data_IF_831883904535
#
_entry.id   IF_831883904535
#
_cell.length_a   1.000
_cell.length_b   1.000
_cell.length_c   1.000
_cell.angle_alpha   90.00
_cell.angle_beta   90.00
_cell.angle_gamma   90.00
#
_symmetry.space_group_name_H-M   'P 1'
#
loop_
_entity.id
_entity.type
_entity.pdbx_description
1 polymer ?
#
# COMPACT_ATOMS: atom_id res chain seq x y z
N UNK A 1 19.59 -1.98 7.87
CA UNK A 1 18.57 -0.62 7.46
C UNK A 1 17.43 -1.28 7.09
N UNK A 2 16.39 -0.64 7.48
CA UNK A 2 15.11 -1.09 6.84
C UNK A 2 14.45 -0.43 6.04
N UNK A 3 14.71 -1.36 4.48
CA UNK A 3 14.65 -0.29 3.04
C UNK A 3 13.14 -1.18 2.82
N UNK A 4 12.21 -1.07 3.66
CA UNK A 4 10.43 -1.54 4.11
C UNK A 4 10.29 -0.31 2.93
N UNK A 5 10.41 0.72 3.18
CA UNK A 5 9.57 1.84 2.46
C UNK A 5 10.28 2.04 0.87
N UNK A 6 11.37 1.27 0.66
CA UNK A 6 12.06 1.29 -0.75
C UNK A 6 10.94 0.31 -0.98
N UNK A 7 10.76 -1.04 -0.88
CA UNK A 7 10.28 -2.22 -1.28
C UNK A 7 8.73 -1.35 -1.79
N UNK A 8 8.02 -1.09 -0.91
CA UNK A 8 6.71 -0.58 -1.07
C UNK A 8 6.51 0.42 -1.97
N UNK A 9 7.70 1.63 -2.49
CA UNK A 9 7.29 2.39 -3.13
C UNK A 9 7.49 1.62 -4.62
N UNK A 10 8.68 1.46 -4.59
CA UNK A 10 8.91 0.14 -5.70
C UNK A 10 7.57 -0.86 -6.14
N UNK A 11 6.83 -1.99 -5.60
CA UNK A 11 6.06 -2.47 -5.64
C UNK A 11 4.43 -1.81 -6.30
N UNK A 12 4.65 -0.32 -6.32
CA UNK A 12 3.67 0.82 -6.52
C UNK A 12 3.83 1.09 -7.85
N UNK A 13 5.13 1.10 -8.25
CA UNK A 13 5.07 1.23 -9.85
C UNK A 13 5.34 0.19 -10.16
N UNK A 14 5.87 -0.93 -9.56
CA UNK A 14 5.45 -2.21 -10.64
C UNK A 14 4.11 -2.61 -10.82
N UNK A 15 3.37 -2.28 -9.62
CA UNK A 15 1.87 -3.42 -10.17
C UNK A 15 1.17 -2.52 -11.50
N UNK A 16 0.71 -0.90 -12.31
CA UNK A 16 0.16 -0.57 -13.10
C UNK A 16 1.43 -0.83 -14.27
N UNK A 17 2.74 -1.01 -14.25
CA UNK A 17 3.81 -1.64 -15.15
C UNK A 17 3.39 -2.94 -15.81
N UNK A 18 2.63 -3.56 -14.80
CA UNK A 18 2.48 -5.41 -14.97
C UNK A 18 3.85 -6.46 -14.57
N UNK A 19 4.60 -5.49 -13.93
CA UNK A 19 5.69 -6.65 -13.26
C UNK A 19 5.61 -7.42 -12.09
N UNK A 20 4.45 -7.08 -11.47
CA UNK A 20 4.22 -7.88 -10.35
C UNK A 20 2.55 -7.69 -10.39
N UNK A 21 2.00 -8.80 -9.93
CA UNK A 21 0.36 -8.86 -10.13
C UNK A 21 -0.66 -8.47 -8.74
N UNK A 22 -2.00 -8.21 -8.68
CA UNK A 22 -2.41 -7.75 -7.91
C UNK A 22 -2.04 -8.31 -6.10
N UNK A 23 -2.28 -9.81 -6.30
CA UNK A 23 -2.17 -10.47 -5.58
C UNK A 23 -0.52 -10.63 -5.07
N UNK A 24 0.81 -10.55 -5.30
CA UNK A 24 1.83 -10.63 -5.05
C UNK A 24 2.22 -9.04 -4.32
N UNK A 25 1.02 -7.93 -4.81
CA UNK A 25 1.35 -6.66 -4.52
C UNK A 25 0.53 -6.57 -2.74
N UNK A 26 -0.51 -7.45 -2.74
CA UNK A 26 -0.97 -7.25 -1.71
C UNK A 26 -0.54 -7.79 -0.24
N UNK A 27 -0.03 -9.26 -0.87
CA UNK A 27 1.18 -10.10 0.25
C UNK A 27 2.29 -9.89 0.55
N UNK A 28 3.22 -8.97 -0.61
CA UNK A 28 4.13 -7.72 -0.36
C UNK A 28 3.71 -6.69 0.86
N UNK A 29 2.71 -5.82 1.01
CA UNK A 29 1.87 -4.99 1.79
C UNK A 29 1.56 -5.44 3.08
N UNK A 30 0.89 -6.65 2.88
CA UNK A 30 0.61 -7.46 4.38
C UNK A 30 1.83 -7.94 5.22
N UNK A 31 3.41 -8.43 4.26
CA UNK A 31 4.44 -8.63 4.88
C UNK A 31 5.35 -7.90 5.71
N UNK A 32 4.97 -6.61 5.81
CA UNK A 32 5.22 -5.40 6.74
C UNK A 32 4.48 -5.64 8.18
N UNK A 33 4.72 -6.62 8.37
CA UNK A 33 4.24 -6.45 10.10
C UNK A 33 5.47 -5.82 10.91
N UNK A 34 6.48 -5.35 10.59
CA UNK A 34 7.14 -4.62 11.23
C UNK A 34 7.08 -2.88 11.05
N UNK A 35 6.75 -2.36 10.11
CA UNK A 35 6.53 -1.40 9.69
C UNK A 35 4.94 -0.86 10.49
N UNK A 36 4.19 -2.11 10.38
CA UNK A 36 2.78 -1.56 11.05
C UNK A 36 3.12 -1.70 12.27
N UNK A 37 3.59 -2.44 12.82
CA UNK A 37 3.70 -2.65 14.28
C UNK A 37 4.33 -1.73 14.52
N UNK A 38 5.18 -0.36 14.25
CA UNK A 38 5.78 0.83 14.35
C UNK A 38 4.89 2.19 14.26
N UNK A 39 3.82 1.88 13.95
CA UNK A 39 2.64 2.52 13.03
C UNK A 39 1.13 2.82 14.34
N UNK A 40 0.82 3.89 14.19
CA UNK A 40 -0.73 3.82 14.92
C UNK A 40 -1.13 2.92 14.28
N UNK A 41 -2.25 1.75 15.22
CA UNK A 41 -2.92 0.84 14.40
C UNK A 41 -4.18 1.56 13.37
N UNK A 42 -4.22 2.74 13.64
CA UNK A 42 -5.39 3.04 12.31
C UNK A 42 -4.57 2.94 11.25
N UNK A 43 -3.43 2.89 10.88
CA UNK A 43 -2.48 2.56 9.69
C UNK A 43 -2.85 1.53 8.72
N UNK A 44 -2.84 0.32 9.67
CA UNK A 44 -2.92 -0.94 9.64
C UNK A 44 -4.21 -1.07 9.12
N UNK A 45 -5.44 -0.55 9.68
CA UNK A 45 -6.85 -0.66 9.10
C UNK A 45 -7.26 0.07 7.90
N UNK A 46 -6.39 1.76 7.62
CA UNK A 46 -6.74 2.03 6.63
C UNK A 46 -6.07 0.87 5.32
N UNK A 47 -5.03 0.72 5.70
CA UNK A 47 -3.88 -0.20 4.13
C UNK A 47 -4.37 -1.43 4.13
N UNK A 48 -5.42 -2.08 5.05
CA UNK A 48 -6.04 -3.14 4.73
C UNK A 48 -7.54 -2.96 4.16
N UNK A 49 -7.78 -1.74 3.92
CA UNK A 49 -9.40 -1.42 3.36
C UNK A 49 -9.16 -0.89 1.85
N UNK A 50 -7.89 -0.20 1.95
CA UNK A 50 -7.12 -0.13 0.70
C UNK A 50 -6.71 -1.26 -0.30
N UNK A 51 -6.01 -2.38 0.37
CA UNK A 51 -5.55 -3.68 -0.29
C UNK A 51 -6.48 -4.66 -0.74
N UNK A 52 -7.68 -4.92 0.48
CA UNK A 52 -9.42 -5.12 -0.04
C UNK A 52 -9.89 -4.68 -0.96
N UNK A 53 -10.15 -3.38 -1.46
CA UNK A 53 -10.85 -3.20 -2.31
C UNK A 53 -9.99 -3.32 -3.63
N UNK A 54 -8.57 -3.01 -3.85
CA UNK A 54 -7.53 -3.48 -4.72
C UNK A 54 -8.02 -5.20 -4.90
N UNK A 55 -7.32 -5.57 -4.47
CA UNK A 55 -7.98 -7.56 -4.24
C UNK A 55 -9.56 -7.29 -5.10
N UNK A 56 -10.46 -7.32 -4.60
CA UNK A 56 -11.90 -7.41 -4.89
C UNK A 56 -11.83 -6.46 -6.51
N UNK A 57 -11.26 -5.42 -6.77
CA UNK A 57 -11.20 -4.92 -7.75
C UNK A 57 -11.17 -5.61 -9.25
N UNK A 58 -9.70 -6.66 -8.67
CA UNK A 58 -9.09 -7.60 -9.84
C UNK A 58 -9.89 -8.67 -10.10
N UNK A 59 -10.75 -8.82 -9.71
CA UNK A 59 -12.19 -10.37 -9.56
C UNK A 59 -13.28 -9.78 -10.34
N UNK A 60 -13.53 -8.40 -10.68
CA UNK A 60 -14.66 -7.89 -10.81
C UNK A 60 -13.88 -7.09 -12.59
N UNK A 61 -14.33 -7.50 -13.19
CA UNK A 61 -13.84 -6.90 -14.72
C UNK A 61 -14.39 -5.81 -15.22
N UNK A 62 -15.75 -5.46 -14.91
CA UNK A 62 -17.27 -4.33 -15.67
C UNK A 62 -16.57 -3.29 -15.04
N UNK A 63 -16.10 -2.19 -16.26
CA UNK A 63 -15.89 -1.24 -16.48
C UNK A 63 -16.50 0.27 -15.62
N UNK A 64 -16.30 0.07 -14.14
CA UNK A 64 -17.11 0.84 -13.29
C UNK A 64 -15.90 2.03 -14.11
N UNK A 65 -16.09 3.03 -14.80
CA UNK A 65 -15.30 3.77 -15.32
C UNK A 65 -14.91 5.29 -14.43
N UNK A 66 -14.63 5.33 -13.03
CA UNK A 66 -14.76 6.46 -12.19
C UNK A 66 -13.92 5.67 -10.73
N UNK A 67 -13.59 4.21 -10.32
CA UNK A 67 -13.17 3.45 -9.50
C UNK A 67 -11.74 3.10 -10.10
N UNK A 68 -10.75 3.68 -10.69
CA UNK A 68 -9.38 3.01 -11.08
C UNK A 68 -8.64 2.70 -10.31
N UNK A 69 -8.29 0.90 -10.29
CA UNK A 69 -6.90 0.43 -10.16
C UNK A 69 -5.60 1.61 -9.26
N UNK A 70 -5.75 2.85 -10.50
CA UNK A 70 -5.32 3.66 -10.64
C UNK A 70 -4.99 4.49 -9.03
N UNK A 71 -6.37 5.07 -8.77
CA UNK A 71 -6.95 5.63 -7.66
C UNK A 71 -6.48 5.13 -6.35
N UNK A 72 -6.29 3.69 -6.08
CA UNK A 72 -6.30 3.17 -4.82
C UNK A 72 -5.05 3.04 -5.07
N UNK A 73 -4.16 2.82 -5.89
CA UNK A 73 -2.69 2.64 -5.85
C UNK A 73 -1.98 3.91 -5.47
N UNK A 74 -2.51 5.27 -5.97
CA UNK A 74 -2.06 6.59 -6.06
C UNK A 74 -2.40 6.96 -4.45
N UNK A 75 -3.68 6.35 -3.48
CA UNK A 75 -4.05 6.15 -2.09
C UNK A 75 -3.37 5.54 -1.40
N UNK A 76 -2.47 4.65 -1.57
CA UNK A 76 -1.62 3.78 -1.18
C UNK A 76 -0.86 4.48 -1.05
N UNK A 77 0.15 5.04 -2.16
CA UNK A 77 1.49 6.30 -2.65
C UNK A 77 1.28 7.02 -1.32
N UNK A 78 -0.04 7.96 -0.60
CA UNK A 78 -0.23 8.77 0.06
C UNK A 78 -0.34 8.27 1.51
N UNK A 79 -0.61 6.95 1.48
CA UNK A 79 -0.48 6.04 2.66
C UNK A 79 0.69 6.20 3.28
N UNK A 80 2.01 5.58 2.35
CA UNK A 80 3.40 5.30 2.34
C UNK A 80 3.85 6.89 2.83
N UNK A 81 3.87 7.95 2.21
CA UNK A 81 3.74 9.28 2.82
C UNK A 81 3.64 9.94 3.94
N UNK A 82 2.52 8.89 4.45
CA UNK A 82 1.91 9.59 5.57
C UNK A 82 2.31 8.90 6.86
N UNK A 83 2.57 7.32 6.51
CA UNK A 83 3.99 6.40 7.83
C UNK A 83 4.92 6.80 7.55
N UNK A 84 5.69 7.29 6.34
CA UNK A 84 7.38 7.39 6.65
C UNK A 84 7.51 9.03 7.71
N UNK A 85 6.65 9.64 7.37
CA UNK A 85 6.43 11.31 8.17
C UNK A 85 5.91 10.72 9.59
N UNK A 86 5.04 9.82 9.80
CA UNK A 86 4.91 9.54 11.08
C UNK A 86 5.92 8.56 12.02
N UNK A 87 6.68 7.69 10.90
CA UNK A 87 7.99 7.32 12.00
C UNK A 87 8.60 8.23 12.04
N UNK A 88 9.16 8.97 10.58
CA UNK A 88 10.07 10.49 11.01
C UNK A 88 9.99 11.17 12.24
N UNK A 89 8.20 11.65 12.00
CA UNK A 89 8.15 12.37 13.16
C UNK A 89 8.19 12.03 14.57
N UNK A 90 7.62 10.47 14.69
CA UNK A 90 8.10 9.46 16.10
C UNK A 90 9.52 9.48 16.08
N UNK A 91 10.49 10.23 15.29
CA UNK A 91 12.18 9.82 15.98
C UNK A 91 12.01 11.06 16.36
N UNK A 92 11.53 11.49 17.88
CA UNK A 92 11.57 12.72 18.42
C UNK A 92 12.74 11.81 19.80
N UNK A 93 13.80 11.72 19.62
CA UNK A 93 15.10 12.20 20.44
C UNK A 93 15.60 13.52 20.88
#
# INVERSE_FOLDING_TARGET
>A
MLNFTQELRQSIQALPAGEINISQFCHLWRSQTQLLAALPPQFGEVMENLLSRLESGSLFTEESCSFSQTDLIAQLGVWLEKANARLASGKIV
#
